data_IF_708264715268
#
_entry.id   IF_708264715268
#
_cell.length_a   1.000
_cell.length_b   1.000
_cell.length_c   1.000
_cell.angle_alpha   90.00
_cell.angle_beta   90.00
_cell.angle_gamma   90.00
#
_symmetry.space_group_name_H-M   'P 1'
#
loop_
_entity.id
_entity.type
_entity.pdbx_description
1 polymer ?
#
# COMPACT_ATOMS: atom_id res chain seq x y z
N UNK A 1 -9.41 -19.74 7.60
CA UNK A 1 -9.26 -18.40 7.30
C UNK A 1 -8.15 -18.41 8.09
N UNK A 2 -6.73 -17.29 7.16
CA UNK A 2 -5.98 -17.56 7.45
C UNK A 2 -5.32 -15.56 7.98
N UNK A 3 -5.56 -15.60 9.44
CA UNK A 3 -4.89 -14.66 10.28
C UNK A 3 -3.35 -13.68 9.17
N UNK A 4 -3.82 -12.58 9.08
CA UNK A 4 -3.02 -11.44 9.07
C UNK A 4 -1.76 -11.15 9.95
N UNK A 5 -0.89 -11.17 9.51
CA UNK A 5 0.24 -10.86 10.32
C UNK A 5 1.18 -9.36 10.45
N UNK A 6 1.68 -8.76 11.74
CA UNK A 6 1.62 -7.09 11.75
C UNK A 6 3.50 -7.33 12.47
N UNK A 7 4.05 -6.59 11.77
CA UNK A 7 5.24 -6.53 12.19
C UNK A 7 5.73 -5.13 11.78
N UNK A 8 6.95 -4.91 13.08
CA UNK A 8 7.55 -3.47 12.81
C UNK A 8 8.25 -3.87 11.37
N UNK A 9 8.83 -2.43 10.59
CA UNK A 9 9.38 -1.73 9.36
C UNK A 9 11.14 -2.22 10.53
N UNK A 10 11.45 -2.70 9.61
CA UNK A 10 12.88 -3.63 9.61
C UNK A 10 13.36 -4.36 10.63
N UNK A 11 12.35 -4.87 11.38
CA UNK A 11 12.56 -6.17 11.74
C UNK A 11 12.25 -7.54 11.05
N UNK A 12 12.70 -8.50 11.80
CA UNK A 12 12.67 -9.78 10.94
C UNK A 12 11.17 -10.17 9.63
N UNK A 13 10.89 -10.27 9.14
CA UNK A 13 9.86 -10.44 8.38
C UNK A 13 9.08 -11.76 8.82
N UNK A 14 7.72 -11.50 9.30
CA UNK A 14 7.12 -12.85 10.04
C UNK A 14 7.24 -13.96 9.26
N UNK A 15 7.29 -15.11 9.76
CA UNK A 15 7.44 -16.52 9.16
C UNK A 15 6.16 -16.82 8.13
N UNK A 16 5.58 -15.88 7.75
CA UNK A 16 3.93 -16.11 7.29
C UNK A 16 4.06 -15.37 5.83
N UNK A 17 5.34 -14.54 5.62
CA UNK A 17 5.74 -13.81 4.77
C UNK A 17 6.73 -14.63 3.57
N UNK A 18 6.30 -14.96 2.20
CA UNK A 18 7.04 -15.58 1.74
C UNK A 18 8.52 -14.78 1.37
N UNK A 19 9.50 -15.72 1.21
CA UNK A 19 11.04 -15.36 0.65
C UNK A 19 10.81 -14.43 -0.32
N UNK A 20 9.99 -14.78 -1.86
CA UNK A 20 10.01 -13.55 -2.47
C UNK A 20 9.91 -12.61 -2.14
N UNK A 21 8.74 -12.01 -1.14
CA UNK A 21 9.23 -10.75 -0.87
C UNK A 21 9.99 -10.17 -0.32
N UNK A 22 10.82 -11.19 0.43
CA UNK A 22 11.93 -10.27 1.59
C UNK A 22 12.83 -9.27 0.79
N UNK A 23 13.16 -9.33 -0.47
CA UNK A 23 14.01 -8.54 -1.13
C UNK A 23 13.51 -6.95 -1.84
N UNK A 24 11.61 -7.10 -1.90
CA UNK A 24 11.16 -6.16 -2.09
C UNK A 24 10.53 -5.13 -1.01
N UNK A 25 10.36 -5.84 0.31
CA UNK A 25 10.25 -5.52 1.77
C UNK A 25 11.77 -4.37 1.79
N UNK A 26 12.54 -5.26 1.54
CA UNK A 26 14.27 -4.73 2.19
C UNK A 26 14.49 -3.34 1.22
N UNK A 27 14.34 -3.38 0.08
CA UNK A 27 14.02 -2.07 -1.21
C UNK A 27 13.16 -1.16 -0.54
N UNK A 28 12.03 -1.09 -0.36
CA UNK A 28 10.84 -0.23 0.19
C UNK A 28 11.28 0.27 1.65
N UNK A 29 11.89 -0.52 2.68
CA UNK A 29 12.50 -0.04 3.84
C UNK A 29 13.89 0.59 4.19
N UNK A 30 14.55 0.43 2.82
CA UNK A 30 15.30 1.46 2.56
C UNK A 30 14.94 2.55 2.22
N UNK A 31 14.02 2.37 0.95
CA UNK A 31 14.01 4.03 0.36
C UNK A 31 12.41 4.74 1.48
N UNK A 32 12.01 4.34 2.10
CA UNK A 32 11.32 4.90 3.04
C UNK A 32 11.96 4.62 4.43
N UNK A 33 12.33 5.56 4.89
CA UNK A 33 13.62 5.19 6.41
C UNK A 33 12.02 5.43 7.92
N UNK A 34 11.19 6.44 7.32
CA UNK A 34 9.80 6.64 8.21
C UNK A 34 9.09 5.73 8.20
N UNK A 35 9.31 4.66 7.40
CA UNK A 35 7.94 3.17 7.77
C UNK A 35 7.83 2.98 9.15
N UNK A 36 6.47 2.91 9.59
CA UNK A 36 6.38 2.44 10.65
C UNK A 36 6.00 0.39 10.58
N UNK A 37 5.44 0.29 10.45
CA UNK A 37 4.42 -1.10 10.36
C UNK A 37 3.98 -1.75 8.85
N UNK A 38 4.82 -3.04 8.85
CA UNK A 38 4.16 -3.93 8.02
C UNK A 38 2.83 -4.41 8.53
N UNK A 39 1.75 -4.95 7.27
CA UNK A 39 0.73 -5.80 7.95
C UNK A 39 0.84 -6.63 6.48
N UNK A 40 0.58 -7.59 6.84
CA UNK A 40 0.57 -9.10 6.07
C UNK A 40 -1.02 -9.26 5.98
N UNK A 41 -1.82 -9.39 4.91
CA UNK A 41 -3.06 -10.08 4.30
C UNK A 41 -2.95 -11.14 3.43
N UNK A 42 -3.96 -11.59 3.47
CA UNK A 42 -4.31 -12.74 2.62
C UNK A 42 -5.77 -12.22 1.80
N UNK A 43 -5.10 -12.14 0.27
CA UNK A 43 -6.26 -11.89 -0.66
C UNK A 43 -6.43 -12.74 -1.26
N UNK A 44 -7.69 -13.69 -2.01
CA UNK A 44 -8.09 -14.94 -2.54
C UNK A 44 -6.88 -15.68 -2.49
N UNK A 45 -6.41 -15.98 -1.27
CA UNK A 45 -5.29 -16.48 -0.92
C UNK A 45 -4.10 -16.29 -1.33
N UNK A 46 -3.67 -15.09 -2.07
CA UNK A 46 -2.39 -14.26 -2.13
C UNK A 46 -2.00 -13.28 -1.36
N UNK A 47 -0.61 -13.86 -0.91
CA UNK A 47 -0.06 -12.72 0.17
C UNK A 47 0.25 -11.34 0.02
N UNK A 48 -0.16 -10.43 0.36
CA UNK A 48 -0.27 -9.09 0.50
C UNK A 48 0.03 -8.18 1.38
N UNK A 49 0.98 -7.78 1.12
CA UNK A 49 1.92 -7.08 2.45
C UNK A 49 1.33 -5.22 1.99
N UNK A 50 1.41 -4.69 3.46
CA UNK A 50 1.13 -3.12 3.06
C UNK A 50 2.23 -2.66 4.38
N UNK A 51 2.46 -1.57 3.71
CA UNK A 51 3.51 -0.83 4.46
C UNK A 51 3.16 0.22 4.89
N UNK A 52 2.58 0.75 6.34
CA UNK A 52 2.21 1.99 6.69
C UNK A 52 3.29 3.07 6.77
N UNK A 53 3.30 4.30 5.93
CA UNK A 53 4.15 5.03 5.82
C UNK A 53 3.64 6.34 7.03
N UNK A 54 4.15 6.05 8.02
CA UNK A 54 3.94 7.17 9.34
C UNK A 54 3.62 8.53 9.29
N UNK A 55 3.57 9.38 8.38
CA UNK A 55 2.88 10.23 8.05
C UNK A 55 2.75 11.38 9.39
N UNK A 56 4.31 11.83 9.46
CA UNK A 56 3.71 12.76 10.73
C UNK A 56 3.80 14.62 10.38
N UNK A 57 3.75 14.55 9.03
CA UNK A 57 3.59 15.77 8.39
C UNK A 57 1.74 16.08 8.52
N UNK A 58 1.81 17.18 9.44
CA UNK A 58 0.20 18.26 9.74
C UNK A 58 -0.28 18.58 8.61
N UNK A 59 -1.33 18.03 8.47
CA UNK A 59 -2.36 18.32 7.77
C UNK A 59 -2.91 17.85 6.66
N UNK A 60 -2.26 16.43 6.03
CA UNK A 60 -3.07 15.27 5.20
C UNK A 60 -2.56 14.27 5.72
N UNK A 61 -3.81 13.55 6.30
CA UNK A 61 -3.96 11.84 6.42
C UNK A 61 -3.74 11.45 4.95
N UNK A 62 -2.75 11.77 4.48
CA UNK A 62 -3.16 10.87 2.99
C UNK A 62 -2.55 9.51 2.91
N UNK A 63 -3.67 8.53 2.86
CA UNK A 63 -3.34 6.91 3.54
C UNK A 63 -2.37 6.45 2.25
N UNK A 64 -0.98 6.97 2.14
CA UNK A 64 -0.02 6.90 1.13
C UNK A 64 0.84 5.52 1.21
N UNK A 65 -0.42 3.81 1.68
CA UNK A 65 0.63 2.83 2.13
C UNK A 65 0.72 2.65 0.70
N UNK A 66 2.40 1.72 1.08
CA UNK A 66 3.13 0.62 -0.21
C UNK A 66 2.69 -0.24 -0.15
N UNK A 67 1.63 -0.79 -1.23
CA UNK A 67 1.57 -2.38 -1.14
C UNK A 67 2.50 -3.17 -1.93
N UNK A 68 2.62 -4.50 -1.72
CA UNK A 68 3.47 -5.17 -2.15
C UNK A 68 2.26 -6.48 -2.29
N UNK A 69 2.52 -7.20 -3.49
CA UNK A 69 1.94 -8.52 -3.39
C UNK A 69 2.82 -9.58 -4.16
N UNK A 70 2.31 -10.52 -4.09
CA UNK A 70 2.77 -11.84 -4.50
C UNK A 70 1.48 -12.35 -5.59
N UNK A 71 1.90 -12.52 -6.82
CA UNK A 71 1.16 -13.42 -7.73
C UNK A 71 1.22 -14.95 -8.06
N UNK A 72 0.12 -15.33 -8.26
CA UNK A 72 0.32 -16.56 -7.91
C UNK A 72 1.70 -17.55 -8.90
N UNK A 73 2.15 -16.77 -10.10
CA UNK A 73 3.37 -17.04 -10.64
C UNK A 73 4.45 -16.95 -9.96
N UNK A 74 4.43 -16.58 -8.74
CA UNK A 74 5.40 -15.87 -7.55
C UNK A 74 6.27 -14.33 -8.03
N UNK A 75 5.64 -13.48 -9.15
CA UNK A 75 5.94 -12.47 -9.35
C UNK A 75 5.47 -11.22 -7.76
N UNK A 76 6.35 -10.48 -7.90
CA UNK A 76 6.12 -9.65 -6.79
C UNK A 76 5.50 -8.38 -7.22
N UNK A 77 4.37 -7.88 -7.35
CA UNK A 77 4.02 -6.52 -7.52
C UNK A 77 3.95 -5.78 -6.91
N UNK A 78 4.46 -4.61 -6.30
CA UNK A 78 4.30 -3.56 -6.29
C UNK A 78 3.50 -2.71 -6.47
N UNK A 79 2.47 -2.13 -5.94
CA UNK A 79 1.72 -0.88 -6.00
C UNK A 79 1.96 0.44 -4.85
N UNK A 80 2.32 1.58 -4.99
CA UNK A 80 2.09 2.23 -4.05
C UNK A 80 0.41 2.64 -4.84
N UNK A 81 -0.15 3.31 -3.52
CA UNK A 81 -1.03 3.73 -3.64
C UNK A 81 -1.69 4.85 -4.32
N UNK A 82 -0.92 5.17 -5.89
CA UNK A 82 -1.16 6.74 -6.51
C UNK A 82 -2.65 7.39 -6.01
N UNK A 83 -2.54 7.97 -4.91
CA UNK A 83 -3.97 9.12 -4.96
C UNK A 83 -3.50 9.45 -6.50
N UNK A 84 -3.02 9.30 -7.84
CA UNK A 84 -3.42 9.41 -8.72
C UNK A 84 -4.49 10.65 -8.60
N UNK A 85 -4.38 11.42 -8.03
CA UNK A 85 -5.09 13.31 -8.35
C UNK A 85 -5.18 13.80 -9.91
N UNK A 86 -5.28 12.28 -10.57
CA UNK A 86 -5.62 13.10 -12.04
C UNK A 86 -6.91 12.45 -12.43
N UNK A 87 -8.16 13.50 -11.35
CA UNK A 87 -9.05 13.66 -12.12
C UNK A 87 -8.99 14.11 -13.55
N UNK A 88 -9.52 13.93 -14.29
CA UNK A 88 -9.29 14.67 -15.50
C UNK A 88 -10.03 16.02 -14.85
N UNK A 89 -10.01 17.12 -15.38
CA UNK A 89 -10.82 18.28 -15.21
C UNK A 89 -12.05 17.69 -15.80
N UNK A 90 -12.82 17.05 -15.74
CA UNK A 90 -14.00 16.85 -15.84
C UNK A 90 -14.56 18.11 -15.41
N UNK A 91 -14.65 19.44 -16.40
CA UNK A 91 -15.20 20.44 -16.14
C UNK A 91 -17.02 20.00 -15.99
N UNK A 92 -17.29 20.43 -14.28
CA UNK A 92 -18.50 20.32 -14.07
C UNK A 92 -19.06 21.34 -15.05
N UNK A 93 -19.55 20.77 -15.95
CA UNK A 93 -20.09 21.73 -16.99
C UNK A 93 -21.29 21.92 -15.94
N UNK A 94 -21.27 23.25 -15.43
CA UNK A 94 -22.29 23.86 -14.37
C UNK A 94 -23.69 23.57 -15.50
N UNK A 95 -24.11 22.19 -15.00
CA UNK A 95 -25.59 22.35 -15.59
C UNK A 95 -26.69 22.45 -14.67
N UNK A 96 -26.33 24.20 -14.77
CA UNK A 96 -27.57 25.39 -13.91
C UNK A 96 -28.60 25.07 -14.69
N UNK A 97 -29.11 23.78 -15.31
CA UNK A 97 -30.62 24.35 -15.37
C UNK A 97 -31.39 23.24 -14.54
N UNK A 98 -31.43 23.52 -13.44
CA UNK A 98 -32.00 23.09 -12.20
C UNK A 98 -32.61 24.38 -11.33
N UNK A 99 -32.79 25.56 -12.45
CA UNK A 99 -33.83 26.32 -12.62
C UNK A 99 -34.42 27.10 -13.35
N UNK A 100 -35.32 26.39 -14.04
CA UNK A 100 -36.07 27.39 -14.99
C UNK A 100 -37.82 26.73 -14.97
#
# INVERSE_FOLDING_TARGET
MQLGARWPARDAPHRSVPEALHPAIAELEAAHPDAGYWTLTWLEGRPVCRLDAGGTGLGRSMPGGWTLSLSAEGEVVRSTDPYEGEQPAETIEDDDDWLA
#
